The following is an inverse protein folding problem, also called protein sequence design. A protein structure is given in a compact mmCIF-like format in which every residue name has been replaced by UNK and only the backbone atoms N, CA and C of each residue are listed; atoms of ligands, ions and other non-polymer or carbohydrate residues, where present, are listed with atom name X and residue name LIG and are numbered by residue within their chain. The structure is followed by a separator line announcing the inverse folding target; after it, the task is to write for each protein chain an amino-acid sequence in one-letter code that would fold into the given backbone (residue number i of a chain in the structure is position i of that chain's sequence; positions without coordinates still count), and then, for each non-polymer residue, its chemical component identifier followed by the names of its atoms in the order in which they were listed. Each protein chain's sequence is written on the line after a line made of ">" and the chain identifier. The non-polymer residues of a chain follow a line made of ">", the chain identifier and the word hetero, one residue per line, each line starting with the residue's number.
data_IF_248959949452
#
_entry.id   IF_248959949452
#
_cell.length_a   1.000
_cell.length_b   1.000
_cell.length_c   1.000
_cell.angle_alpha   90.00
_cell.angle_beta   90.00
_cell.angle_gamma   90.00
#
_symmetry.space_group_name_H-M   'P 1'
#
loop_
_entity.id
_entity.type
_entity.pdbx_description
1 polymer ?
#
# COMPACT_ATOMS: atom_id res chain seq x y z
N UNK A 1 9.17 4.95 8.44
CA UNK A 1 8.88 4.94 6.99
C UNK A 1 7.45 4.81 6.35
N UNK A 2 7.02 5.36 5.38
CA UNK A 2 5.33 5.11 5.46
C UNK A 2 4.86 6.21 4.08
N UNK A 3 4.03 6.01 3.87
CA UNK A 3 3.52 6.89 2.81
C UNK A 3 3.80 8.44 2.66
N UNK A 4 3.87 8.82 3.83
CA UNK A 4 4.21 10.32 3.26
C UNK A 4 5.58 11.05 3.25
N UNK A 5 6.49 9.80 3.54
CA UNK A 5 8.10 9.27 2.58
C UNK A 5 7.95 9.73 0.85
N UNK A 6 6.79 8.71 0.57
CA UNK A 6 6.43 8.82 -1.01
C UNK A 6 6.12 10.68 -1.65
N UNK A 7 4.97 10.95 -0.90
CA UNK A 7 4.07 12.56 -0.97
C UNK A 7 5.54 13.45 -0.69
N UNK A 8 6.63 13.51 0.10
CA UNK A 8 8.08 14.39 0.31
C UNK A 8 8.56 14.14 -0.37
N UNK A 9 8.82 13.12 -1.23
CA UNK A 9 9.69 13.03 -2.10
C UNK A 9 9.01 13.25 -3.67
N UNK A 10 8.07 13.40 -4.01
CA UNK A 10 7.08 13.79 -4.97
C UNK A 10 7.58 15.25 -5.20
N UNK A 11 7.30 15.68 -3.54
CA UNK A 11 7.06 17.68 -3.66
C UNK A 11 8.61 18.01 -3.84
N UNK A 12 9.73 17.23 -3.43
CA UNK A 12 10.65 18.02 -3.16
C UNK A 12 11.02 17.78 -4.68
N UNK A 13 11.03 16.30 -5.41
CA UNK A 13 11.65 16.69 -6.76
C UNK A 13 10.36 17.45 -7.71
N UNK A 14 9.65 17.65 -7.00
CA UNK A 14 8.81 18.44 -8.76
C UNK A 14 8.81 20.25 -8.34
N UNK A 15 9.17 20.21 -7.29
CA UNK A 15 8.80 20.99 -6.61
C UNK A 15 7.33 22.22 -6.27
N UNK A 16 6.39 20.81 -6.16
CA UNK A 16 4.71 21.74 -5.80
C UNK A 16 4.66 21.12 -4.49
N UNK A 17 3.14 21.77 -4.25
CA UNK A 17 2.47 21.66 -2.68
C UNK A 17 2.39 19.75 -2.19
N UNK A 18 1.99 19.75 -0.97
CA UNK A 18 2.28 18.98 -0.27
C UNK A 18 0.62 17.94 -1.23
N UNK A 19 -0.56 18.88 -1.45
CA UNK A 19 -1.98 18.06 -1.76
C UNK A 19 -1.57 17.88 -3.11
N UNK A 20 -0.97 18.86 -4.11
CA UNK A 20 -0.61 18.01 -5.39
C UNK A 20 0.31 16.96 -5.34
N UNK A 21 1.43 16.92 -4.68
CA UNK A 21 2.17 15.44 -4.97
C UNK A 21 1.37 14.60 -4.68
N UNK A 22 0.45 14.53 -3.29
CA UNK A 22 -0.90 13.51 -2.57
C UNK A 22 -1.42 13.30 -3.80
N UNK A 23 -2.43 13.92 -4.78
CA UNK A 23 -3.10 13.93 -5.53
C UNK A 23 -2.20 12.65 -7.14
N UNK A 24 -0.73 13.31 -7.09
CA UNK A 24 0.00 12.42 -8.18
C UNK A 24 0.45 10.74 -7.68
N UNK A 25 0.13 10.54 -5.97
CA UNK A 25 0.93 9.64 -5.42
C UNK A 25 -0.12 9.12 -5.48
N UNK A 26 -1.64 9.27 -5.39
CA UNK A 26 -2.87 8.81 -5.33
C UNK A 26 -3.28 8.07 -6.86
N UNK A 27 -2.47 8.78 -8.16
CA UNK A 27 -2.85 8.40 -9.18
C UNK A 27 -3.59 9.52 -10.00
N UNK A 28 -3.76 10.41 -9.45
CA UNK A 28 -4.93 11.66 -10.37
C UNK A 28 -3.23 12.39 -11.37
N UNK A 29 -3.41 12.94 -12.62
CA UNK A 29 -2.91 14.03 -13.32
C UNK A 29 -2.75 15.16 -12.73
N UNK A 30 -1.84 15.91 -12.72
CA UNK A 30 -1.28 17.53 -12.89
C UNK A 30 -0.74 17.98 -13.85
N UNK A 31 -1.70 18.93 -14.27
CA UNK A 31 -1.12 19.54 -15.61
C UNK A 31 0.48 20.06 -15.57
N UNK A 32 1.45 20.18 -16.67
CA UNK A 32 2.78 19.78 -16.20
C UNK A 32 3.49 18.95 -15.69
N UNK A 33 3.44 18.63 -15.59
CA UNK A 33 4.17 17.03 -14.72
C UNK A 33 4.23 15.97 -15.41
N UNK A 34 5.63 15.56 -15.73
CA UNK A 34 5.67 14.40 -16.58
C UNK A 34 5.52 13.07 -16.06
N UNK A 35 4.68 12.64 -16.68
CA UNK A 35 4.53 11.03 -16.25
C UNK A 35 5.77 10.26 -16.00
N UNK A 36 6.90 10.58 -17.03
CA UNK A 36 8.39 9.33 -16.59
C UNK A 36 8.97 9.94 -15.75
N UNK A 37 8.83 10.95 -15.46
CA UNK A 37 10.02 11.76 -14.33
C UNK A 37 9.00 11.30 -12.73
N UNK A 38 7.53 11.49 -12.81
CA UNK A 38 7.07 10.80 -11.67
C UNK A 38 7.04 9.09 -11.35
N UNK A 39 6.98 8.68 -12.52
CA UNK A 39 7.62 7.14 -11.92
C UNK A 39 8.32 6.98 -12.09
N UNK A 40 9.82 7.56 -12.29
CA UNK A 40 10.95 7.52 -11.76
C UNK A 40 11.34 7.45 -10.36
N UNK A 41 10.35 8.65 -9.83
CA UNK A 41 10.42 9.01 -8.25
C UNK A 41 9.80 7.95 -7.65
N UNK A 42 8.73 7.57 -7.93
CA UNK A 42 8.26 6.68 -7.49
C UNK A 42 8.94 5.43 -7.49
N UNK A 43 9.55 4.65 -8.64
CA UNK A 43 9.92 3.16 -8.57
C UNK A 43 11.54 3.06 -7.31
N UNK A 44 12.16 4.14 -7.69
CA UNK A 44 13.40 4.65 -6.78
C UNK A 44 12.81 4.62 -4.87
N UNK A 45 11.89 5.21 -4.88
CA UNK A 45 11.16 5.48 -3.45
C UNK A 45 10.67 4.12 -3.24
N UNK A 46 10.14 3.68 -3.97
CA UNK A 46 9.37 2.07 -3.81
C UNK A 46 10.49 0.91 -3.69
N UNK A 47 11.27 1.18 -4.34
CA UNK A 47 12.40 0.61 -4.24
C UNK A 47 13.26 0.34 -2.88
N UNK A 48 13.66 1.56 -2.51
CA UNK A 48 14.09 2.06 -1.13
C UNK A 48 13.11 1.30 0.29
N UNK A 49 11.77 1.61 0.17
CA UNK A 49 10.88 1.04 0.75
C UNK A 49 10.92 -0.29 0.96
N UNK A 50 10.73 -1.14 -0.32
CA UNK A 50 10.90 -2.51 -0.21
C UNK A 50 12.10 -3.27 -0.18
N UNK A 51 13.20 -2.81 -0.10
CA UNK A 51 14.79 -2.79 0.66
C UNK A 51 14.74 -3.40 2.37
N UNK A 52 13.66 -2.26 2.81
CA UNK A 52 13.74 -2.39 4.27
C UNK A 52 12.84 -3.17 4.88
N UNK A 53 11.61 -3.29 4.43
CA UNK A 53 10.81 -3.96 4.29
C UNK A 53 11.28 -5.54 4.39
N UNK A 54 12.10 -5.84 3.22
CA UNK A 54 12.89 -7.29 3.41
C UNK A 54 13.97 -7.29 4.29
N UNK A 55 14.55 -6.29 4.63
CA UNK A 55 15.32 -6.40 6.09
C UNK A 55 14.77 -6.98 7.36
N UNK A 56 13.72 -6.09 7.32
CA UNK A 56 12.89 -6.39 8.38
C UNK A 56 12.38 -7.90 8.34
N UNK A 57 12.01 -8.20 7.43
CA UNK A 57 11.71 -9.99 7.46
C UNK A 57 12.84 -10.84 7.57
N UNK A 58 14.34 -10.26 7.10
CA UNK A 58 15.04 -11.08 7.50
C UNK A 58 15.58 -11.42 9.16
N UNK A 59 15.35 -9.90 9.16
CA UNK A 59 15.76 -9.87 11.34
C UNK A 59 14.34 -10.85 11.57
N UNK A 60 13.07 -10.79 10.95
CA UNK A 60 12.36 -11.50 11.64
C UNK A 60 12.54 -12.68 11.65
N UNK A 61 13.07 -13.50 10.56
CA UNK A 61 12.94 -14.94 9.93
C UNK A 61 14.77 -15.64 10.93
N UNK A 62 15.48 -14.43 11.06
CA UNK A 62 16.54 -14.68 11.70
C UNK A 62 16.80 -15.17 13.24
N UNK A 63 15.40 -14.06 13.59
CA UNK A 63 15.35 -14.12 15.43
C UNK A 63 14.52 -15.25 15.62
N UNK A 64 13.29 -15.80 14.74
CA UNK A 64 12.58 -17.10 14.94
C UNK A 64 12.90 -18.26 14.06
N UNK A 65 12.55 -19.30 14.89
CA UNK A 65 12.55 -20.64 13.68
C UNK A 65 11.22 -20.79 12.96
N UNK A 66 10.56 -19.35 12.74
CA UNK A 66 9.42 -19.33 11.61
C UNK A 66 9.84 -18.99 10.50
N UNK A 67 9.00 -19.65 9.91
CA UNK A 67 9.46 -19.62 7.67
C UNK A 67 8.23 -18.86 7.34
N UNK A 68 8.68 -17.40 6.18
CA UNK A 68 7.16 -16.58 5.97
C UNK A 68 6.71 -17.59 5.19
N UNK A 69 5.40 -17.75 4.86
CA UNK A 69 4.58 -18.09 3.59
C UNK A 69 3.45 -17.48 2.55
N UNK A 70 3.63 -16.32 3.19
CA UNK A 70 2.46 -15.19 3.05
C UNK A 70 2.85 -14.14 3.41
N UNK A 71 2.57 -13.06 2.48
CA UNK A 71 2.48 -11.65 2.79
C UNK A 71 0.98 -11.05 2.42
N UNK A 72 0.47 -10.31 3.30
CA UNK A 72 -0.65 -9.56 2.82
C UNK A 72 -0.73 -8.07 3.23
N UNK A 73 -0.86 -7.26 2.21
CA UNK A 73 -0.54 -5.99 1.87
C UNK A 73 -1.65 -5.21 2.48
N UNK A 74 -1.92 -4.44 3.88
CA UNK A 74 -2.54 -3.08 3.85
C UNK A 74 -2.39 -1.82 4.29
N UNK A 75 -3.29 -1.47 3.89
CA UNK A 75 -3.03 0.68 4.77
C UNK A 75 -3.70 1.11 3.34
N UNK A 76 -3.79 2.46 3.42
CA UNK A 76 -4.00 3.03 2.06
C UNK A 76 -2.76 2.91 0.73
N UNK A 77 -1.15 3.34 1.24
CA UNK A 77 -0.29 3.32 0.60
C UNK A 77 0.18 2.39 -0.38
N UNK A 78 -0.31 1.19 0.88
CA UNK A 78 -0.09 -0.47 -0.30
C UNK A 78 -0.58 -0.41 -1.45
N UNK A 79 -1.36 0.68 -1.75
CA UNK A 79 -2.07 0.70 -3.42
C UNK A 79 -0.85 1.86 -4.36
N UNK A 80 -0.22 2.63 -3.60
CA UNK A 80 0.67 3.12 -5.11
C UNK A 80 1.15 2.24 -6.04
N UNK A 81 1.01 2.95 -6.96
CA UNK A 81 1.12 2.06 -8.14
C UNK A 81 2.74 1.57 -7.88
N UNK A 82 2.65 0.47 -8.54
CA UNK A 82 4.33 -0.31 -8.53
C UNK A 82 4.65 -0.98 -7.39
N UNK A 83 3.76 -0.72 -6.30
CA UNK A 83 4.45 -1.06 -5.11
C UNK A 83 4.32 -2.48 -4.60
N UNK A 84 3.45 -3.24 -5.17
CA UNK A 84 3.29 -4.58 -4.97
C UNK A 84 4.61 -5.15 -6.08
N UNK A 85 4.66 -4.87 -7.09
CA UNK A 85 5.68 -5.36 -8.19
C UNK A 85 6.96 -4.80 -7.82
N UNK A 86 7.07 -3.65 -6.66
CA UNK A 86 8.53 -3.85 -6.77
C UNK A 86 8.86 -4.79 -5.17
N UNK A 87 7.85 -5.06 -4.35
CA UNK A 87 7.94 -6.30 -3.37
C UNK A 87 7.71 -7.65 -4.08
N UNK A 88 7.13 -8.17 -4.48
CA UNK A 88 7.13 -8.93 -5.07
C UNK A 88 8.69 -9.93 -5.71
N UNK A 89 9.36 -8.51 -6.71
CA UNK A 89 10.36 -8.78 -7.14
C UNK A 89 11.86 -8.45 -6.06
N UNK A 90 11.36 -8.35 -5.03
CA UNK A 90 12.57 -8.43 -4.08
C UNK A 90 12.60 -9.74 -3.25
N UNK A 91 10.97 -9.86 -2.86
CA UNK A 91 10.71 -10.98 -1.42
C UNK A 91 10.24 -12.01 -2.70
N UNK A 92 10.55 -13.27 -2.47
CA UNK A 92 10.33 -14.54 -2.79
C UNK A 92 9.20 -15.01 -1.97
N UNK A 93 8.57 -14.69 -1.98
CA UNK A 93 7.18 -15.03 -1.12
C UNK A 93 5.62 -14.42 -1.71
N UNK A 94 4.54 -15.24 -1.88
CA UNK A 94 3.42 -15.02 -2.38
C UNK A 94 2.91 -13.53 -1.57
N UNK A 95 2.52 -12.74 -2.40
CA UNK A 95 1.94 -11.54 -1.67
C UNK A 95 0.86 -11.21 -2.46
N UNK A 96 -0.14 -10.72 -1.53
CA UNK A 96 -1.33 -9.87 -2.07
C UNK A 96 -2.19 -9.01 -1.18
N UNK A 97 -3.34 -8.22 -1.72
CA UNK A 97 -4.04 -7.04 -0.71
C UNK A 97 -4.89 -8.16 0.17
N UNK A 98 -5.10 -7.35 1.25
CA UNK A 98 -5.94 -8.00 2.45
C UNK A 98 -7.10 -7.69 1.81
N UNK A 99 -8.27 -8.31 1.63
CA UNK A 99 -9.50 -8.33 1.70
C UNK A 99 -10.34 -8.64 2.58
N UNK A 100 -10.73 -7.64 3.93
CA UNK A 100 -11.15 -7.87 5.11
C UNK A 100 -12.82 -7.64 5.22
N UNK A 101 -13.13 -7.57 3.75
CA UNK A 101 -14.49 -7.77 3.53
C UNK A 101 -15.01 -9.06 2.87
N UNK A 102 -14.03 -10.14 2.64
CA UNK A 102 -14.40 -11.42 2.15
C UNK A 102 -15.17 -12.51 2.84
N UNK A 103 -15.39 -11.91 4.48
CA UNK A 103 -15.91 -12.90 5.57
C UNK A 103 -16.81 -12.05 5.65
N UNK A 104 -17.41 -10.63 5.07
CA UNK A 104 -18.38 -9.79 5.71
C UNK A 104 -19.89 -9.92 4.64
N UNK A 105 -21.21 -9.97 4.62
CA UNK A 105 -22.38 -9.59 4.25
C UNK A 105 -22.56 -8.45 4.29
N UNK A 106 -22.41 -7.88 2.67
CA UNK A 106 -23.19 -6.45 2.56
C UNK A 106 -24.17 -6.46 1.18
N UNK A 107 -24.83 -5.39 1.47
CA UNK A 107 -26.03 -5.01 0.36
C UNK A 107 -25.57 -4.62 -0.46
N UNK A 108 -24.64 -5.61 -1.88
CA UNK A 108 -24.67 -4.99 -3.56
C UNK A 108 -25.23 -4.14 -3.55
N UNK A 109 -26.55 -3.79 -3.49
CA UNK A 109 -27.68 -2.63 -4.04
C UNK A 109 -26.97 -0.95 -3.35
N UNK A 110 -26.21 -1.35 -2.36
CA UNK A 110 -25.94 -0.18 -1.22
C UNK A 110 -24.42 0.26 -1.92
N UNK A 111 -23.42 -0.73 -1.67
CA UNK A 111 -21.95 -0.91 -2.00
C UNK A 111 -21.95 -1.64 -3.47
N UNK A 112 -21.03 -0.79 -4.41
CA UNK A 112 -20.15 -1.55 -5.09
C UNK A 112 -18.92 -2.24 -4.94
N UNK A 113 -19.18 -3.61 -5.21
CA UNK A 113 -18.06 -4.60 -4.72
C UNK A 113 -16.55 -3.95 -5.26
N UNK A 114 -16.15 -3.29 -6.88
CA UNK A 114 -15.09 -2.92 -6.72
C UNK A 114 -14.35 -1.50 -5.87
N UNK A 115 -15.27 -0.71 -5.81
CA UNK A 115 -15.14 0.47 -4.62
C UNK A 115 -14.66 -0.25 -3.34
N UNK A 116 -15.24 -1.56 -2.98
CA UNK A 116 -14.98 -2.41 -1.48
C UNK A 116 -13.85 -2.94 -1.82
N UNK A 117 -13.18 -3.22 -2.81
CA UNK A 117 -11.75 -4.02 -3.00
C UNK A 117 -10.95 -2.72 -3.12
N UNK A 118 -11.21 -1.90 -3.97
CA UNK A 118 -10.51 -0.62 -3.43
C UNK A 118 -10.15 0.24 -2.10
N UNK A 119 -11.18 0.28 -0.91
CA UNK A 119 -10.90 0.56 -0.18
C UNK A 119 -10.58 -0.59 1.00
N UNK A 120 -10.70 -1.56 0.61
CA UNK A 120 -10.25 -2.69 1.39
C UNK A 120 -8.79 -3.09 1.97
N UNK A 121 -7.43 -2.53 1.72
CA UNK A 121 -6.42 -2.59 2.10
C UNK A 121 -6.54 -1.47 3.55
N UNK A 122 -7.34 -0.50 2.78
CA UNK A 122 -7.35 0.18 3.96
C UNK A 122 -8.28 0.28 4.87
N UNK A 123 -9.59 0.10 5.17
CA UNK A 123 -10.31 -0.81 5.85
C UNK A 123 -10.03 -1.64 6.82
N UNK A 124 -8.63 -2.41 6.81
CA UNK A 124 -8.23 -3.04 7.70
C UNK A 124 -8.60 -3.48 8.96
N UNK A 125 -8.38 -2.53 9.52
CA UNK A 125 -8.15 -1.45 10.98
C UNK A 125 -9.27 -1.40 11.35
N UNK A 126 -10.04 -1.13 10.57
CA UNK A 126 -11.34 -0.25 10.65
C UNK A 126 -12.40 -1.13 10.86
N UNK A 127 -12.69 -2.54 9.92
CA UNK A 127 -13.34 -3.46 10.15
C UNK A 127 -12.85 -4.52 10.81
N UNK A 128 -11.15 -4.77 11.84
CA UNK A 128 -11.15 -5.49 12.58
C UNK A 128 -11.49 -4.64 14.13
N UNK A 129 -12.35 -3.21 14.08
CA UNK A 129 -11.87 -2.96 14.88
C UNK A 129 -13.82 -3.51 15.52
N UNK A 130 -14.30 -3.40 14.32
CA UNK A 130 -16.11 -3.48 14.36
C UNK A 130 -16.29 -5.12 14.38
N UNK A 131 -15.32 -6.02 13.76
CA UNK A 131 -15.92 -7.26 14.57
C UNK A 131 -15.52 -8.33 15.67
N UNK A 132 -14.58 -6.83 16.35
CA UNK A 132 -14.42 -7.00 18.14
C UNK A 132 -16.05 -6.80 18.24
N UNK A 133 -16.21 -5.44 18.58
CA UNK A 133 -17.43 -5.33 19.27
C UNK A 133 -18.90 -6.41 19.08
N UNK A 134 -18.65 -7.49 17.73
CA UNK A 134 -20.00 -8.22 17.90
C UNK A 134 -19.39 -9.05 18.90
N UNK A 135 -18.23 -9.45 19.50
CA UNK A 135 -17.94 -10.69 20.26
C UNK A 135 -17.96 -10.14 21.90
N UNK A 136 -18.52 -9.02 22.14
CA UNK A 136 -19.06 -8.32 23.30
C UNK A 136 -20.55 -8.07 23.30
#
# INVERSE_FOLDING_TARGET
>A
MGGNQITEEIQKHLSISYEEAEKLKCGEQIEGVDPLVLNEILQKTLANIAAEIQRSLDFFTSSTYGEIHHIYLSGGSSRVKGFEENLTKKINVPIEFINPFKAIKYNENMFDSEYLKELAPAAAVGVGLALRSLND
#
